data_IF_895499808421
#
_entry.id   IF_895499808421
#
_cell.length_a   1.000
_cell.length_b   1.000
_cell.length_c   1.000
_cell.angle_alpha   90.00
_cell.angle_beta   90.00
_cell.angle_gamma   90.00
#
_symmetry.space_group_name_H-M   'P 1'
#
loop_
_entity.id
_entity.type
_entity.pdbx_description
1 polymer ?
#
# COMPACT_ATOMS: atom_id res chain seq x y z
N UNK A 1 -46.79 14.82 -70.43
CA UNK A 1 -46.95 13.98 -70.01
C UNK A 1 -45.43 13.85 -68.97
N UNK A 2 -45.80 13.81 -67.97
CA UNK A 2 -44.42 13.74 -66.68
C UNK A 2 -43.75 12.54 -66.81
N UNK A 3 -42.40 11.99 -66.80
CA UNK A 3 -41.77 10.69 -66.41
C UNK A 3 -41.63 11.03 -64.99
N UNK A 4 -42.22 9.73 -64.32
CA UNK A 4 -41.53 9.81 -62.97
C UNK A 4 -40.58 8.60 -63.03
N UNK A 5 -39.23 9.61 -62.31
CA UNK A 5 -38.02 8.71 -61.52
C UNK A 5 -38.35 7.82 -60.92
N UNK A 6 -37.94 6.62 -61.15
CA UNK A 6 -37.75 5.53 -60.34
C UNK A 6 -36.88 5.68 -59.22
N UNK A 7 -37.25 6.16 -57.55
CA UNK A 7 -35.91 5.81 -56.62
C UNK A 7 -35.41 4.50 -56.55
N UNK A 8 -34.53 4.07 -57.05
CA UNK A 8 -33.65 2.69 -56.91
C UNK A 8 -33.72 2.43 -55.18
N UNK A 9 -34.32 1.17 -54.79
CA UNK A 9 -34.36 0.54 -53.85
C UNK A 9 -33.23 0.11 -53.41
N UNK A 10 -32.17 -0.26 -54.35
CA UNK A 10 -31.13 -0.65 -53.98
C UNK A 10 -29.76 0.49 -53.26
N UNK A 11 -30.21 1.33 -53.34
CA UNK A 11 -29.19 2.88 -52.64
C UNK A 11 -29.61 3.11 -51.24
N UNK A 12 -31.12 2.58 -50.81
CA UNK A 12 -31.00 2.58 -48.92
C UNK A 12 -30.57 1.39 -48.67
N UNK A 13 -30.44 0.53 -49.11
CA UNK A 13 -29.73 -0.91 -48.33
C UNK A 13 -28.42 -1.01 -48.47
N UNK A 14 -27.93 -0.32 -49.64
CA UNK A 14 -26.07 -0.13 -49.20
C UNK A 14 -25.92 1.36 -48.21
N UNK A 15 -26.57 1.77 -47.91
CA UNK A 15 -26.43 3.52 -46.70
C UNK A 15 -26.86 2.84 -45.84
N UNK A 16 -28.03 1.89 -45.53
CA UNK A 16 -28.18 1.41 -44.18
C UNK A 16 -27.00 0.50 -43.66
N UNK A 17 -26.73 -0.52 -44.67
CA UNK A 17 -25.44 -1.41 -44.12
C UNK A 17 -23.92 -0.52 -44.04
N UNK A 18 -23.81 0.72 -44.69
CA UNK A 18 -22.40 1.74 -45.04
C UNK A 18 -22.77 1.81 -43.16
N UNK A 19 -23.81 2.94 -43.07
CA UNK A 19 -24.18 3.51 -41.40
C UNK A 19 -24.09 2.31 -40.70
N UNK A 20 -24.28 1.12 -40.69
CA UNK A 20 -24.29 0.05 -39.26
C UNK A 20 -22.55 -0.55 -39.21
N UNK A 21 -21.90 -0.75 -40.54
CA UNK A 21 -20.49 -1.05 -40.69
C UNK A 21 -19.65 -0.19 -39.53
N UNK A 22 -20.22 1.27 -39.60
CA UNK A 22 -19.49 2.74 -39.82
C UNK A 22 -19.99 2.80 -38.06
N UNK A 23 -20.86 2.61 -37.56
CA UNK A 23 -21.39 2.34 -35.83
C UNK A 23 -20.59 1.17 -35.75
N UNK A 24 -20.40 -0.03 -36.09
CA UNK A 24 -19.25 -0.85 -35.51
C UNK A 24 -17.97 -0.66 -35.14
N UNK A 25 -16.97 0.63 -36.10
CA UNK A 25 -16.03 0.38 -36.81
C UNK A 25 -15.88 1.48 -35.25
N UNK A 26 -17.29 2.55 -35.14
CA UNK A 26 -16.72 3.50 -34.11
C UNK A 26 -16.68 2.76 -33.02
N UNK A 27 -17.89 2.14 -32.66
CA UNK A 27 -17.99 1.18 -31.53
C UNK A 27 -16.42 0.49 -30.91
N UNK A 28 -16.01 -0.24 -31.94
CA UNK A 28 -14.49 -0.95 -31.72
C UNK A 28 -13.80 0.26 -31.64
N UNK A 29 -13.16 1.34 -32.19
CA UNK A 29 -12.64 2.09 -31.74
C UNK A 29 -12.68 3.02 -30.61
N UNK A 30 -13.80 3.46 -30.20
CA UNK A 30 -13.85 3.51 -28.92
C UNK A 30 -13.53 2.45 -27.65
N UNK A 31 -13.91 1.31 -27.86
CA UNK A 31 -13.62 0.19 -27.21
C UNK A 31 -11.87 0.18 -26.92
N UNK A 32 -11.19 0.42 -28.43
CA UNK A 32 -9.79 0.23 -28.19
C UNK A 32 -9.17 1.43 -27.39
N UNK A 33 -10.02 2.69 -27.51
CA UNK A 33 -8.92 3.69 -26.82
C UNK A 33 -9.38 3.51 -25.37
N UNK A 34 -10.81 2.84 -24.65
CA UNK A 34 -11.09 2.98 -23.46
C UNK A 34 -10.26 1.70 -22.87
N UNK A 35 -9.70 0.69 -23.42
CA UNK A 35 -8.31 -0.59 -23.64
C UNK A 35 -7.18 0.05 -23.13
N UNK A 36 -6.86 0.98 -23.97
CA UNK A 36 -5.29 1.72 -24.08
C UNK A 36 -5.38 2.58 -22.64
N UNK A 37 -5.83 3.18 -22.51
CA UNK A 37 -6.20 4.14 -21.44
C UNK A 37 -6.08 3.36 -19.87
N UNK A 38 -6.53 2.20 -19.95
CA UNK A 38 -6.56 1.35 -19.08
C UNK A 38 -5.25 0.74 -18.78
N UNK A 39 -4.52 0.49 -20.07
CA UNK A 39 -3.00 -0.27 -19.88
C UNK A 39 -1.90 0.86 -19.56
N UNK A 40 -2.27 2.21 -20.03
CA UNK A 40 -1.59 3.04 -19.75
C UNK A 40 -1.51 3.21 -18.25
N UNK A 41 -2.71 3.41 -17.61
CA UNK A 41 -2.29 3.61 -16.18
C UNK A 41 -1.56 2.56 -15.54
N UNK A 42 -1.66 1.82 -15.61
CA UNK A 42 -1.68 0.16 -15.46
C UNK A 42 0.64 0.11 -15.75
N UNK A 43 1.14 0.80 -16.64
CA UNK A 43 2.06 0.78 -16.44
C UNK A 43 2.87 1.89 -16.30
N UNK A 44 2.41 3.35 -16.03
CA UNK A 44 2.90 4.43 -15.23
C UNK A 44 2.45 3.80 -13.29
N UNK A 45 1.34 2.59 -13.41
CA UNK A 45 1.78 2.43 -11.92
C UNK A 45 3.13 1.57 -11.88
N UNK A 46 3.32 0.72 -12.39
CA UNK A 46 4.15 -0.19 -12.34
C UNK A 46 5.41 0.17 -12.44
N UNK A 47 5.46 1.22 -13.38
CA UNK A 47 7.47 1.93 -13.54
C UNK A 47 7.44 3.05 -12.37
N UNK A 48 6.45 3.43 -11.38
CA UNK A 48 6.34 4.53 -10.53
C UNK A 48 6.11 3.80 -8.94
N UNK A 49 6.23 2.71 -8.97
CA UNK A 49 6.24 1.59 -7.99
C UNK A 49 7.32 1.98 -6.91
N UNK A 50 7.32 2.18 -5.80
CA UNK A 50 8.68 2.36 -4.60
C UNK A 50 9.04 1.05 -4.81
N UNK A 51 10.37 0.77 -4.86
CA UNK A 51 11.67 -0.25 -5.25
C UNK A 51 10.84 -1.39 -4.07
N UNK A 52 10.90 -1.27 -2.83
CA UNK A 52 10.74 -1.76 -1.84
C UNK A 52 9.36 -2.47 -2.39
N UNK A 53 8.38 -1.68 -2.49
CA UNK A 53 6.85 -2.37 -2.76
C UNK A 53 7.34 -3.45 -3.98
N UNK A 54 7.34 -2.90 -4.80
CA UNK A 54 7.63 -3.85 -6.78
C UNK A 54 9.09 -5.15 -6.11
N UNK A 55 9.78 -4.94 -5.11
CA UNK A 55 10.73 -6.90 -4.46
C UNK A 55 9.68 -7.04 -3.84
N UNK A 56 8.38 -6.50 -2.81
CA UNK A 56 7.69 -7.81 -1.83
C UNK A 56 6.54 -8.02 -2.40
N UNK A 57 6.08 -7.33 -3.64
CA UNK A 57 5.33 -7.69 -4.08
C UNK A 57 5.59 -8.79 -5.30
N UNK A 58 6.65 -8.74 -6.02
CA UNK A 58 7.20 -9.61 -6.60
C UNK A 58 7.27 -10.73 -5.95
N UNK A 59 8.22 -10.70 -4.81
CA UNK A 59 7.98 -12.00 -3.97
C UNK A 59 7.31 -12.45 -3.61
N UNK A 60 5.74 -12.35 -3.81
CA UNK A 60 4.47 -13.09 -2.92
C UNK A 60 4.04 -13.19 -4.06
N UNK A 61 3.68 -12.87 -4.98
CA UNK A 61 3.63 -13.16 -6.63
C UNK A 61 4.52 -14.20 -7.12
N UNK A 62 5.51 -14.05 -6.88
CA UNK A 62 6.34 -15.34 -6.73
C UNK A 62 5.81 -16.96 -6.33
N UNK A 63 5.90 -16.83 -4.94
CA UNK A 63 5.44 -17.57 -4.11
C UNK A 63 3.81 -18.24 -4.53
N UNK A 64 2.85 -17.15 -4.59
CA UNK A 64 1.63 -17.62 -5.10
C UNK A 64 2.01 -18.60 -6.72
N UNK A 65 2.63 -17.97 -7.69
CA UNK A 65 2.84 -18.87 -8.63
C UNK A 65 3.23 -20.22 -8.47
N UNK A 66 4.70 -20.70 -7.73
CA UNK A 66 5.17 -21.93 -7.89
C UNK A 66 3.89 -22.60 -7.09
N UNK A 67 3.43 -22.25 -6.01
CA UNK A 67 2.21 -22.36 -5.26
C UNK A 67 0.86 -23.18 -6.38
N UNK A 68 0.90 -22.49 -7.65
CA UNK A 68 -0.17 -22.84 -8.35
C UNK A 68 0.64 -23.90 -9.95
N UNK A 69 1.73 -23.61 -9.60
CA UNK A 69 2.44 -25.22 -10.65
C UNK A 69 2.51 -26.51 -9.92
N UNK A 70 2.46 -26.18 -8.69
CA UNK A 70 2.94 -27.29 -7.97
C UNK A 70 1.57 -28.05 -7.61
N UNK A 71 0.37 -27.57 -7.49
CA UNK A 71 -0.96 -27.89 -7.61
C UNK A 71 -1.60 -28.31 -9.28
N UNK A 72 -0.69 -27.37 -10.10
CA UNK A 72 -1.19 -28.16 -11.88
C UNK A 72 -2.55 -27.42 -12.10
N UNK A 73 -3.17 -26.78 -11.29
CA UNK A 73 -4.28 -25.79 -11.70
C UNK A 73 -4.31 -25.87 -13.46
N UNK A 74 -5.62 -26.07 -13.84
CA UNK A 74 -6.09 -26.18 -15.58
C UNK A 74 -6.00 -24.98 -15.74
N UNK A 75 -6.20 -23.72 -15.27
CA UNK A 75 -5.99 -22.53 -15.51
C UNK A 75 -4.67 -21.56 -15.21
N UNK A 76 -3.98 -22.65 -14.90
CA UNK A 76 -2.30 -22.35 -14.18
C UNK A 76 -2.21 -21.37 -13.16
N UNK A 77 -1.63 -20.01 -13.10
CA UNK A 77 -1.37 -18.98 -12.61
C UNK A 77 -2.39 -17.83 -12.45
N UNK A 78 -3.73 -17.94 -13.36
CA UNK A 78 -4.89 -17.24 -13.21
C UNK A 78 -5.54 -17.26 -12.06
N UNK A 79 -5.58 -16.08 -11.08
CA UNK A 79 -5.90 -15.42 -9.81
C UNK A 79 -7.37 -15.97 -9.97
N UNK A 80 -7.58 -16.88 -9.27
CA UNK A 80 -9.48 -16.66 -8.41
C UNK A 80 -9.55 -16.43 -7.00
N UNK A 81 -11.05 -16.26 -6.65
CA UNK A 81 -11.20 -16.20 -5.26
C UNK A 81 -11.14 -17.68 -4.71
N UNK A 82 -11.31 -18.81 -5.50
CA UNK A 82 -10.56 -19.81 -4.69
C UNK A 82 -9.37 -19.76 -4.16
N UNK A 83 -8.70 -19.59 -5.44
CA UNK A 83 -7.01 -20.33 -5.33
C UNK A 83 -6.43 -19.58 -3.99
N UNK A 84 -7.10 -17.92 -4.47
CA UNK A 84 -6.40 -16.87 -3.43
C UNK A 84 -6.82 -17.63 -1.51
N UNK A 85 -7.89 -17.99 -1.42
CA UNK A 85 -8.72 -18.37 -0.34
C UNK A 85 -7.57 -19.64 0.21
N UNK A 86 -7.50 -20.61 -0.62
CA UNK A 86 -7.05 -21.56 -0.76
C UNK A 86 -5.20 -21.71 -0.31
N UNK A 87 -4.97 -20.87 -1.34
CA UNK A 87 -3.30 -20.56 -0.89
C UNK A 87 -2.87 -19.85 0.46
N UNK A 88 -3.92 -18.52 0.97
CA UNK A 88 -3.76 -18.13 2.08
C UNK A 88 -3.61 -19.40 3.35
N UNK A 89 -4.84 -20.03 3.21
CA UNK A 89 -5.61 -21.19 3.97
C UNK A 89 -3.68 -22.09 4.33
N UNK A 90 -3.61 -22.68 3.43
CA UNK A 90 -2.57 -24.00 3.17
C UNK A 90 -0.89 -23.33 3.48
N UNK A 91 -0.97 -21.96 3.06
CA UNK A 91 0.54 -21.83 2.73
C UNK A 91 1.03 -20.51 3.34
N UNK A 92 0.36 -19.61 3.39
CA UNK A 92 0.12 -18.52 4.62
C UNK A 92 -0.09 -18.38 5.79
N UNK A 93 -0.89 -18.82 6.18
CA UNK A 93 -1.58 -18.52 7.53
C UNK A 93 -1.07 -19.83 8.23
N UNK A 94 -0.70 -20.08 9.54
CA UNK A 94 0.27 -21.34 10.31
C UNK A 94 1.44 -20.89 10.18
N UNK A 95 2.05 -20.38 8.99
CA UNK A 95 3.50 -20.86 8.56
C UNK A 95 4.53 -19.81 9.21
N UNK A 96 5.37 -20.50 10.17
CA UNK A 96 6.28 -19.75 10.45
C UNK A 96 7.58 -18.58 9.95
N UNK A 97 7.88 -17.20 10.23
CA UNK A 97 8.25 -16.39 9.70
C UNK A 97 9.74 -16.68 9.60
N UNK A 98 10.45 -16.85 8.24
CA UNK A 98 11.31 -17.49 7.84
C UNK A 98 12.63 -16.88 9.24
N UNK A 99 12.38 -15.50 10.01
CA UNK A 99 13.51 -15.10 10.72
C UNK A 99 13.36 -15.22 12.08
N UNK A 100 11.90 -15.64 12.40
CA UNK A 100 11.26 -15.77 13.85
C UNK A 100 10.46 -17.18 13.91
N UNK A 101 11.76 -17.99 14.15
CA UNK A 101 11.21 -19.43 14.42
C UNK A 101 10.14 -19.38 15.81
N UNK A 102 9.23 -19.98 15.75
CA UNK A 102 8.13 -20.30 16.91
C UNK A 102 6.72 -19.11 17.15
N UNK A 103 6.77 -18.69 16.06
CA UNK A 103 5.71 -17.51 16.36
C UNK A 103 4.87 -17.92 14.49
N UNK A 104 3.81 -17.61 14.86
CA UNK A 104 2.61 -17.38 13.50
C UNK A 104 2.74 -16.50 12.59
N UNK A 105 2.85 -16.44 11.34
CA UNK A 105 2.90 -15.01 10.01
C UNK A 105 1.95 -14.03 10.86
N UNK A 106 2.10 -13.06 11.44
CA UNK A 106 1.27 -11.70 11.25
C UNK A 106 0.43 -11.51 10.21
N UNK A 107 -1.24 -10.37 10.89
CA UNK A 107 -1.83 -10.50 9.59
C UNK A 107 -1.39 -9.24 8.83
N UNK A 108 -0.22 -8.92 9.23
CA UNK A 108 0.23 -7.61 8.49
C UNK A 108 0.59 -8.17 7.20
N UNK A 109 1.26 -9.19 7.29
CA UNK A 109 2.20 -10.09 6.02
C UNK A 109 0.95 -10.83 5.24
N UNK A 110 0.08 -11.28 5.74
CA UNK A 110 -1.26 -12.25 4.94
C UNK A 110 -1.99 -10.80 4.23
N UNK A 111 -2.29 -10.04 4.78
CA UNK A 111 -2.45 -8.73 4.00
C UNK A 111 -1.59 -8.56 3.00
N UNK A 112 -0.47 -8.30 3.43
CA UNK A 112 0.73 -7.98 2.58
C UNK A 112 0.41 -9.06 0.94
N UNK A 113 0.52 -10.31 1.20
CA UNK A 113 0.06 -11.55 0.40
C UNK A 113 -1.18 -10.72 -0.77
N UNK A 114 -2.22 -10.97 0.34
CA UNK A 114 -3.21 -10.38 -0.38
C UNK A 114 -3.20 -9.26 -1.48
N UNK A 115 -2.64 -8.21 -0.83
CA UNK A 115 -2.56 -7.03 -2.23
C UNK A 115 -1.83 -7.81 -3.07
N UNK A 116 -0.89 -8.13 -3.02
CA UNK A 116 -0.17 -8.34 -4.28
C UNK A 116 -0.76 -9.37 -5.24
N UNK A 117 -1.17 -10.14 -4.58
CA UNK A 117 -2.24 -11.13 -5.65
C UNK A 117 -3.33 -10.40 -6.13
N UNK A 118 -4.31 -9.71 -5.55
CA UNK A 118 -4.82 -8.65 -6.01
C UNK A 118 -4.66 -7.75 -7.07
N UNK A 119 -3.35 -7.39 -7.11
CA UNK A 119 -2.59 -6.50 -7.78
C UNK A 119 -1.79 -7.20 -9.20
N UNK A 120 -1.42 -8.48 -8.89
CA UNK A 120 -1.70 -9.95 -10.16
C UNK A 120 -3.06 -9.80 -10.84
N UNK A 121 -4.04 -9.99 -10.00
CA UNK A 121 -5.40 -9.70 -10.94
C UNK A 121 -5.93 -8.97 -11.61
N UNK A 122 -5.24 -7.64 -11.28
CA UNK A 122 -5.63 -6.23 -11.68
C UNK A 122 -4.87 -6.75 -13.08
N UNK A 123 -3.54 -6.70 -13.08
CA UNK A 123 -2.73 -7.10 -14.21
C UNK A 123 -3.44 -8.21 -15.40
N UNK A 124 -3.50 -9.41 -14.82
CA UNK A 124 -4.50 -10.60 -15.73
C UNK A 124 -5.64 -9.70 -16.15
N UNK A 125 -6.08 -8.72 -15.56
CA UNK A 125 -7.52 -8.72 -16.15
C UNK A 125 -7.73 -7.65 -16.91
N UNK A 126 -6.43 -6.60 -16.96
CA UNK A 126 -6.09 -5.72 -17.91
C UNK A 126 -5.50 -5.67 -19.24
N UNK A 127 -4.84 -7.17 -19.08
CA UNK A 127 -4.37 -7.94 -20.38
C UNK A 127 -5.54 -8.97 -20.85
N UNK A 128 -6.94 -8.67 -20.62
CA UNK A 128 -7.50 -9.13 -20.64
C UNK A 128 -7.51 -11.00 -20.73
N UNK A 129 -6.51 -11.70 -19.87
CA UNK A 129 -6.06 -13.22 -19.96
C UNK A 129 -7.13 -13.48 -18.43
N UNK A 130 -7.73 -12.61 -17.54
CA UNK A 130 -8.86 -12.80 -16.34
C UNK A 130 -9.92 -12.23 -16.46
N UNK A 131 -10.66 -13.59 -16.83
CA UNK A 131 -12.54 -13.57 -16.65
C UNK A 131 -13.12 -13.46 -15.36
N UNK A 132 -12.51 -13.37 -14.16
CA UNK A 132 -13.02 -13.98 -12.76
C UNK A 132 -13.42 -13.02 -12.50
N UNK A 133 -14.70 -12.94 -11.55
CA UNK A 133 -14.82 -11.98 -10.10
C UNK A 133 -13.45 -11.80 -9.48
N UNK A 134 -12.89 -10.87 -8.39
CA UNK A 134 -12.38 -9.66 -7.99
C UNK A 134 -11.87 -11.07 -6.66
N UNK A 135 -11.12 -11.52 -6.81
CA UNK A 135 -10.36 -12.56 -5.78
C UNK A 135 -10.53 -12.13 -4.21
N UNK A 136 -10.69 -10.92 -3.89
CA UNK A 136 -10.84 -10.16 -2.24
C UNK A 136 -12.57 -10.55 -1.75
N UNK A 137 -12.76 -12.09 -2.28
CA UNK A 137 -14.25 -12.34 -1.70
C UNK A 137 -14.23 -12.05 -0.35
N UNK A 138 -15.34 -11.98 0.33
CA UNK A 138 -16.03 -11.83 1.85
C UNK A 138 -15.57 -12.83 2.74
N UNK A 139 -15.37 -13.96 2.35
CA UNK A 139 -14.50 -15.37 3.03
C UNK A 139 -12.97 -14.86 3.14
N UNK A 140 -11.99 -14.43 1.82
CA UNK A 140 -10.80 -13.94 2.24
C UNK A 140 -10.50 -12.80 3.20
N UNK A 141 -11.38 -11.66 3.21
CA UNK A 141 -12.31 -10.49 4.16
C UNK A 141 -12.13 -11.26 5.60
N UNK A 142 -12.94 -12.33 5.59
CA UNK A 142 -12.86 -12.94 7.19
C UNK A 142 -11.73 -14.04 7.65
N UNK A 143 -11.38 -14.59 6.64
CA UNK A 143 -10.08 -15.16 7.00
C UNK A 143 -8.66 -14.04 7.70
N UNK A 144 -8.40 -12.70 7.09
CA UNK A 144 -7.55 -12.07 7.34
C UNK A 144 -7.78 -11.51 8.73
N UNK A 145 -9.50 -11.32 9.30
CA UNK A 145 -9.81 -10.67 10.33
C UNK A 145 -9.73 -11.85 11.28
N UNK A 146 -9.81 -13.03 11.25
CA UNK A 146 -9.39 -14.01 12.08
C UNK A 146 -7.68 -14.08 12.33
N UNK A 147 -6.89 -14.17 11.43
CA UNK A 147 -5.81 -14.26 11.91
C UNK A 147 -5.28 -12.49 12.90
N UNK A 148 -5.49 -11.71 12.06
CA UNK A 148 -5.97 -10.36 12.88
C UNK A 148 -6.40 -10.49 14.48
N UNK A 149 -7.56 -11.15 14.45
CA UNK A 149 -7.82 -11.18 15.77
C UNK A 149 -6.75 -12.44 16.73
N UNK A 150 -6.42 -13.61 16.28
CA UNK A 150 -5.53 -14.14 16.62
C UNK A 150 -4.13 -13.41 17.04
N UNK A 151 -3.80 -12.41 16.27
CA UNK A 151 -2.42 -11.34 16.45
C UNK A 151 -2.97 -10.76 17.38
N UNK A 152 -4.35 -9.75 17.67
CA UNK A 152 -4.83 -9.17 18.99
C UNK A 152 -4.79 -9.64 20.07
N UNK A 153 -5.33 -10.71 20.19
CA UNK A 153 -5.51 -12.01 21.03
C UNK A 153 -4.35 -12.07 22.00
N UNK A 154 -2.95 -11.72 21.40
CA UNK A 154 -1.68 -11.42 22.11
C UNK A 154 -1.56 -10.41 22.73
N UNK A 155 -2.30 -9.28 22.65
CA UNK A 155 -3.05 -7.86 23.26
C UNK A 155 -3.46 -7.88 24.64
N UNK A 156 -4.22 -9.22 24.86
CA UNK A 156 -4.92 -9.28 25.85
C UNK A 156 -3.96 -9.72 26.90
N UNK A 157 -2.41 -9.62 27.23
CA UNK A 157 -1.53 -10.25 27.82
C UNK A 157 -1.32 -8.75 28.66
N UNK A 158 -1.66 -8.72 29.97
CA UNK A 158 -1.69 -7.22 30.56
C UNK A 158 0.11 -6.72 30.50
N UNK A 159 0.96 -7.44 30.26
CA UNK A 159 2.44 -6.99 29.46
C UNK A 159 2.29 -5.63 29.11
N UNK A 160 3.36 -4.66 29.78
CA UNK A 160 3.68 -3.14 29.09
C UNK A 160 4.61 -3.70 27.81
N UNK A 161 3.41 -3.02 26.72
CA UNK A 161 3.80 -3.40 25.46
C UNK A 161 5.80 -2.43 24.59
N UNK A 162 5.60 -1.56 25.86
CA UNK A 162 6.92 -0.80 25.27
C UNK A 162 8.02 -1.77 25.63
N UNK A 163 7.85 -2.62 26.41
CA UNK A 163 9.07 -3.90 26.70
C UNK A 163 9.26 -4.32 25.12
N UNK A 164 10.77 -3.93 24.36
CA UNK A 164 11.30 -4.36 22.98
C UNK A 164 11.01 -3.38 22.32
N UNK A 165 10.46 -2.26 22.47
CA UNK A 165 10.25 -1.10 21.47
C UNK A 165 11.10 -0.26 21.32
N UNK A 166 10.86 0.72 21.50
CA UNK A 166 11.67 2.20 21.06
C UNK A 166 12.56 2.52 22.47
N UNK A 167 11.32 2.19 23.88
CA UNK A 167 12.00 2.38 24.66
C UNK A 167 13.19 1.73 25.04
N UNK A 168 13.25 0.38 24.60
CA UNK A 168 14.53 -0.40 24.78
C UNK A 168 16.01 0.22 24.48
N UNK A 169 16.21 1.41 24.03
CA UNK A 169 17.34 2.16 23.09
C UNK A 169 18.04 2.89 24.09
N UNK A 170 17.42 3.60 24.87
CA UNK A 170 17.88 4.39 25.96
C UNK A 170 17.74 3.87 28.06
N UNK A 171 18.67 2.84 27.93
CA UNK A 171 17.77 2.51 29.50
C UNK A 171 17.58 3.64 30.71
N UNK A 172 19.00 4.59 30.33
CA UNK A 172 19.42 5.64 31.50
C UNK A 172 19.24 6.87 31.25
N UNK A 173 18.74 7.62 31.95
CA UNK A 173 19.34 9.19 31.43
C UNK A 173 20.90 9.58 31.44
N UNK A 174 21.51 8.73 32.08
CA UNK A 174 23.26 8.90 31.67
C UNK A 174 23.65 8.36 30.53
N UNK A 175 22.93 6.99 29.88
CA UNK A 175 23.47 6.74 28.44
C UNK A 175 23.19 7.81 27.25
N UNK A 176 21.78 8.72 27.74
CA UNK A 176 21.12 9.69 26.94
C UNK A 176 22.07 11.21 26.85
N UNK A 177 22.57 10.83 28.10
CA UNK A 177 23.58 12.27 27.95
C UNK A 177 24.42 11.49 27.13
N UNK A 178 25.08 10.68 27.54
CA UNK A 178 26.94 10.13 26.69
C UNK A 178 26.06 10.34 25.30
N UNK A 179 25.06 9.87 25.01
CA UNK A 179 24.89 10.30 23.32
C UNK A 179 25.09 11.30 22.77
N UNK A 180 24.08 12.44 23.34
CA UNK A 180 24.25 13.65 23.34
C UNK A 180 25.80 14.55 23.52
N UNK A 181 26.51 14.20 24.67
CA UNK A 181 27.83 14.44 24.58
C UNK A 181 28.46 14.06 23.53
N UNK A 182 28.72 12.56 23.09
CA UNK A 182 29.67 11.99 21.80
C UNK A 182 29.12 13.04 20.63
N UNK A 183 27.80 13.22 20.31
CA UNK A 183 27.61 14.25 19.56
C UNK A 183 28.25 15.74 19.45
N UNK A 184 28.52 15.90 20.29
CA UNK A 184 29.30 17.57 20.82
C UNK A 184 30.78 17.27 20.75
N UNK A 185 31.36 15.87 21.33
CA UNK A 185 32.76 15.75 20.77
C UNK A 185 33.21 15.60 19.47
N UNK A 186 31.94 15.08 18.70
CA UNK A 186 32.70 15.21 17.27
C UNK A 186 31.52 16.15 16.37
N UNK A 187 31.80 17.04 16.85
CA UNK A 187 30.99 18.54 16.22
C UNK A 187 29.87 18.19 15.72
N UNK A 188 29.09 17.35 15.82
CA UNK A 188 27.94 16.97 15.18
C UNK A 188 26.44 17.15 15.16
N UNK A 189 26.08 18.37 15.51
CA UNK A 189 25.18 19.59 16.14
C UNK A 189 23.76 19.02 15.67
N UNK A 190 23.88 18.75 14.10
CA UNK A 190 22.71 18.11 13.26
C UNK A 190 22.37 17.06 13.68
N UNK A 191 23.20 15.93 13.81
CA UNK A 191 23.34 14.53 14.10
C UNK A 191 22.43 14.79 15.58
N UNK A 192 23.03 15.63 16.84
CA UNK A 192 22.17 15.75 17.87
C UNK A 192 21.01 16.07 17.83
N UNK A 193 20.58 17.11 16.95
CA UNK A 193 19.13 17.99 16.80
C UNK A 193 18.10 16.49 16.06
N UNK A 194 18.68 15.73 15.22
CA UNK A 194 17.78 14.89 14.96
C UNK A 194 17.29 13.76 15.92
N UNK A 195 18.75 13.53 16.59
CA UNK A 195 18.25 12.27 17.54
C UNK A 195 17.30 12.92 18.72
N UNK A 196 17.18 14.49 19.18
CA UNK A 196 16.80 14.78 20.27
C UNK A 196 15.00 14.42 19.46
N UNK A 197 15.03 15.54 18.40
CA UNK A 197 13.53 15.65 17.70
C UNK A 197 12.85 14.51 17.34
N UNK A 198 13.88 13.11 16.69
CA UNK A 198 12.86 11.51 16.91
C UNK A 198 12.98 10.83 18.38
N UNK A 199 13.80 11.18 19.54
CA UNK A 199 13.38 10.88 20.65
C UNK A 199 12.44 11.55 21.35
N UNK A 200 11.93 12.72 21.74
CA UNK A 200 11.21 13.75 22.13
C UNK A 200 9.96 13.14 21.29
N UNK A 201 9.74 13.32 20.27
CA UNK A 201 8.89 13.23 19.15
C UNK A 201 8.54 12.04 18.85
N UNK A 202 9.02 10.97 19.41
CA UNK A 202 8.99 9.89 19.06
C UNK A 202 8.58 9.42 17.34
N UNK A 203 9.23 10.22 16.74
CA UNK A 203 9.47 10.61 15.12
C UNK A 203 10.33 9.27 14.40
N UNK A 204 9.86 8.68 13.50
CA UNK A 204 10.91 7.92 12.60
C UNK A 204 11.87 8.97 11.79
N UNK A 205 13.03 8.16 11.31
CA UNK A 205 14.06 8.91 11.07
C UNK A 205 13.56 9.62 9.08
N UNK A 206 12.46 8.90 8.98
CA UNK A 206 12.33 9.55 7.38
C UNK A 206 11.79 10.94 7.87
N UNK A 207 10.49 11.05 8.56
CA UNK A 207 10.15 11.93 9.00
C UNK A 207 11.21 13.53 9.31
N UNK A 208 11.78 12.65 10.14
CA UNK A 208 13.31 14.07 10.52
C UNK A 208 13.77 14.22 9.83
N UNK A 209 14.12 13.31 8.39
CA UNK A 209 14.67 13.82 7.81
C UNK A 209 14.16 14.81 6.67
N UNK A 210 13.33 14.71 6.58
CA UNK A 210 12.21 15.53 5.41
C UNK A 210 11.62 16.64 6.44
N UNK A 211 11.62 16.60 7.39
CA UNK A 211 11.25 18.06 8.23
C UNK A 211 11.97 19.04 8.03
N UNK A 212 11.51 20.08 7.57
CA UNK A 212 11.75 21.16 7.29
C UNK A 212 11.52 22.39 8.08
N UNK A 213 12.30 23.31 8.28
CA UNK A 213 12.18 24.80 9.02
C UNK A 213 10.73 25.24 9.25
N UNK A 214 10.63 25.12 8.24
CA UNK A 214 8.90 25.70 7.93
C UNK A 214 7.93 25.17 8.61
N UNK A 215 8.43 23.43 8.56
CA UNK A 215 7.09 22.62 9.75
C UNK A 215 7.30 22.89 10.67
N UNK A 216 7.97 23.77 11.45
CA UNK A 216 8.60 24.00 12.81
C UNK A 216 7.81 25.42 13.56
N UNK A 217 6.93 25.34 14.18
CA UNK A 217 6.35 26.83 14.72
C UNK A 217 6.64 26.63 16.60
N UNK A 218 6.32 27.90 17.28
CA UNK A 218 6.52 27.90 18.46
C UNK A 218 5.41 27.91 19.14
N UNK A 219 4.61 27.21 20.17
CA UNK A 219 3.03 27.84 20.49
C UNK A 219 3.42 28.07 21.90
N UNK A 220 2.94 29.43 22.28
CA UNK A 220 2.77 29.76 23.43
C UNK A 220 1.97 28.93 24.55
N UNK A 221 2.07 28.16 25.12
CA UNK A 221 1.05 27.24 25.78
C UNK A 221 1.11 28.42 27.34
N UNK A 222 -0.31 29.03 27.10
CA UNK A 222 -0.88 30.05 27.93
C UNK A 222 -1.67 28.99 29.15
N UNK A 223 -1.17 29.16 30.40
CA UNK A 223 -1.95 28.15 31.16
C UNK A 223 -1.30 26.96 32.10
N UNK A 224 -0.38 26.92 31.84
CA UNK A 224 0.62 25.74 31.74
C UNK A 224 1.79 25.76 32.87
N UNK A 225 1.70 26.77 34.10
CA UNK A 225 2.46 26.83 35.06
C UNK A 225 2.76 28.17 35.60
N UNK A 226 4.06 28.39 36.55
CA UNK A 226 4.25 29.68 36.90
C UNK A 226 5.06 30.40 35.87
N UNK A 227 5.21 30.08 35.26
CA UNK A 227 6.27 30.93 33.65
C UNK A 227 5.78 30.22 32.38
N UNK A 228 6.04 31.37 31.45
CA UNK A 228 5.69 31.09 30.48
C UNK A 228 6.28 30.06 29.44
N UNK A 229 5.73 29.15 29.17
CA UNK A 229 5.86 27.95 28.68
C UNK A 229 5.74 27.68 27.31
N UNK A 230 7.01 27.74 26.32
CA UNK A 230 6.62 27.74 24.76
C UNK A 230 6.86 25.95 24.12
N UNK A 231 6.22 25.08 23.94
CA UNK A 231 6.51 24.39 22.87
C UNK A 231 6.56 24.42 21.35
N UNK A 232 7.54 23.59 21.25
CA UNK A 232 7.79 23.65 19.77
C UNK A 232 7.11 22.68 19.47
N UNK A 233 6.73 23.12 18.26
CA UNK A 233 4.97 21.86 17.49
C UNK A 233 6.10 22.11 16.04
N UNK A 234 6.23 20.53 16.15
CA UNK A 234 6.30 19.63 14.57
C UNK A 234 4.81 19.29 13.48
N UNK A 235 5.22 19.98 12.03
CA UNK A 235 4.02 19.59 11.21
C UNK A 235 4.68 18.29 10.38
N UNK A 236 3.46 17.01 10.42
CA UNK A 236 3.85 16.15 9.79
C UNK A 236 2.74 16.22 8.80
N UNK A 237 3.30 16.29 7.26
CA UNK A 237 2.51 15.90 6.18
C UNK A 237 2.26 14.86 5.53
N UNK A 238 3.93 14.16 5.18
CA UNK A 238 4.10 13.41 4.46
C UNK A 238 5.20 12.68 5.32
N UNK A 239 5.12 11.30 4.88
CA UNK A 239 5.75 10.12 5.81
C UNK A 239 4.72 8.38 4.98
N UNK A 240 6.07 7.57 5.45
CA UNK A 240 5.40 6.24 4.54
C UNK A 240 3.62 5.65 4.88
N UNK A 241 3.84 6.28 6.16
CA UNK A 241 1.61 5.77 7.24
C UNK A 241 1.42 6.95 6.58
N UNK A 242 1.59 7.75 6.48
CA UNK A 242 0.33 9.55 6.19
C UNK A 242 0.93 9.26 4.28
N UNK A 243 0.50 8.49 3.26
CA UNK A 243 0.55 8.74 2.20
C UNK A 243 -0.77 9.83 1.54
N UNK A 244 -1.55 10.53 2.25
CA UNK A 244 -2.95 11.19 1.90
C UNK A 244 -2.60 12.73 2.07
N UNK A 245 -1.34 13.01 3.00
CA UNK A 245 -1.03 14.37 3.32
C UNK A 245 -1.66 14.74 4.78
N UNK A 246 -2.07 13.74 5.53
CA UNK A 246 -2.94 14.27 6.47
C UNK A 246 -2.63 14.85 7.34
N UNK A 247 -2.75 16.37 7.53
CA UNK A 247 -2.15 16.98 9.00
C UNK A 247 -1.59 16.21 9.93
N UNK A 248 -1.06 15.89 10.69
CA UNK A 248 -0.13 15.53 11.92
C UNK A 248 0.79 16.49 12.90
N UNK A 249 0.73 16.37 13.72
CA UNK A 249 0.84 17.12 15.00
C UNK A 249 2.12 16.70 15.75
N UNK A 250 3.24 17.12 16.22
CA UNK A 250 4.00 16.48 17.30
C UNK A 250 4.53 17.64 18.38
N UNK A 251 4.11 17.72 19.26
CA UNK A 251 4.91 18.39 20.02
C UNK A 251 5.30 18.14 21.46
N UNK A 252 7.26 19.06 21.41
CA UNK A 252 7.20 18.79 23.20
C UNK A 252 7.56 20.27 23.65
N UNK A 253 8.23 20.26 25.14
CA UNK A 253 8.70 21.08 25.80
C UNK A 253 10.20 21.43 26.03
#
# INVERSE_FOLDING_TARGET
MPKKSGISLGSFATASSTIAIQLLEDDSAVHVQIEESERETLRTTLSSRPVNTKRKYEGYQRDFMEWCCGNKFCDGNTVTKGKLHLFLSERVVGREPKKKKGTVMGGSTVCGYVNAIVDLYNQQVALRVNSNDHPRSPQVKQLIRIVQAQTAHTKKKYQDRGIGSLLDGCHSEMQFQQICDTFLELDDLRGRAAFLISHYGLLRGENVRDLELADMFSQPLDKKGFQPCIALVLLIQHGKTNTYGKLQHCGFI
#
